data_IF_274150386360
#
_entry.id   IF_274150386360
#
_cell.length_a   1.000
_cell.length_b   1.000
_cell.length_c   1.000
_cell.angle_alpha   90.00
_cell.angle_beta   90.00
_cell.angle_gamma   90.00
#
_symmetry.space_group_name_H-M   'P 1'
#
loop_
_entity.id
_entity.type
_entity.pdbx_description
1 polymer ?
#
# COMPACT_ATOMS: atom_id res chain seq x y z
N UNK A 1 14.68 -48.64 -19.25
CA UNK A 1 13.17 -48.11 -18.68
C UNK A 1 13.56 -47.22 -17.34
N UNK A 2 13.91 -45.71 -17.54
CA UNK A 2 13.88 -44.92 -16.69
C UNK A 2 12.43 -44.58 -15.38
N UNK A 3 12.19 -45.27 -14.11
CA UNK A 3 11.64 -44.72 -13.15
C UNK A 3 11.48 -43.70 -12.70
N UNK A 4 10.24 -42.44 -13.29
CA UNK A 4 10.32 -41.67 -12.66
C UNK A 4 9.29 -41.70 -11.34
N UNK A 5 10.26 -41.22 -10.44
CA UNK A 5 10.37 -41.11 -8.47
C UNK A 5 9.55 -39.78 -8.49
N UNK A 6 8.43 -39.95 -8.28
CA UNK A 6 6.81 -39.12 -7.67
C UNK A 6 7.02 -38.41 -6.49
N UNK A 7 8.12 -38.93 -5.54
CA UNK A 7 8.03 -38.94 -3.97
C UNK A 7 8.43 -37.79 -3.46
N UNK A 8 8.65 -36.57 -3.93
CA UNK A 8 9.62 -35.44 -3.61
C UNK A 8 8.94 -34.34 -3.78
N UNK A 9 7.84 -34.35 -4.49
CA UNK A 9 7.10 -33.08 -4.69
C UNK A 9 5.87 -33.05 -3.65
N UNK A 10 5.32 -34.09 -3.09
CA UNK A 10 4.23 -34.07 -1.86
C UNK A 10 4.63 -34.27 -0.48
N UNK A 11 6.16 -34.20 -0.49
CA UNK A 11 6.58 -33.88 1.33
C UNK A 11 6.90 -32.42 1.42
N UNK A 12 6.39 -31.37 0.62
CA UNK A 12 6.51 -29.60 1.04
C UNK A 12 5.27 -29.18 0.95
N UNK A 13 4.04 -30.27 0.98
CA UNK A 13 2.24 -29.22 0.63
C UNK A 13 2.19 -29.30 2.78
N UNK A 14 2.69 -29.66 3.46
CA UNK A 14 2.29 -29.68 4.89
C UNK A 14 3.37 -27.91 5.94
N UNK A 15 4.17 -27.42 4.91
CA UNK A 15 4.38 -26.26 5.52
C UNK A 15 3.15 -25.25 5.97
N UNK A 16 2.47 -24.75 6.83
CA UNK A 16 2.33 -23.93 6.72
C UNK A 16 1.78 -22.23 6.07
N UNK A 17 1.12 -21.87 6.11
CA UNK A 17 0.72 -20.47 5.25
C UNK A 17 1.44 -19.57 5.51
N UNK A 18 3.09 -19.81 5.37
CA UNK A 18 4.04 -18.57 5.13
C UNK A 18 4.13 -17.80 3.91
N UNK A 19 3.57 -16.50 3.91
CA UNK A 19 3.80 -15.86 2.78
C UNK A 19 4.53 -16.44 1.59
N UNK A 20 4.20 -16.66 0.63
CA UNK A 20 5.19 -17.58 -0.15
C UNK A 20 5.96 -16.43 -0.98
N UNK A 21 6.74 -15.89 -0.24
CA UNK A 21 8.45 -14.74 -1.06
C UNK A 21 8.74 -15.50 -2.01
N UNK A 22 8.74 -16.21 -3.22
CA UNK A 22 8.98 -16.82 -4.05
C UNK A 22 10.41 -15.74 -4.02
N UNK A 23 11.30 -16.67 -3.45
CA UNK A 23 13.06 -16.34 -3.27
C UNK A 23 13.29 -16.57 -4.47
N UNK A 24 13.82 -15.68 -5.39
CA UNK A 24 14.06 -15.79 -6.41
C UNK A 24 15.80 -16.11 -5.92
N UNK A 25 16.57 -17.27 -6.67
CA UNK A 25 17.88 -17.89 -6.86
C UNK A 25 18.59 -16.52 -7.52
N UNK A 26 19.99 -16.27 -7.22
CA UNK A 26 20.60 -15.42 -8.09
C UNK A 26 20.68 -16.30 -9.53
N UNK A 27 20.68 -17.23 -9.70
CA UNK A 27 20.56 -18.00 -10.94
C UNK A 27 19.48 -17.60 -11.75
N UNK A 28 17.79 -17.53 -11.26
CA UNK A 28 16.78 -17.58 -11.65
C UNK A 28 16.57 -15.74 -12.33
N UNK A 29 17.23 -14.87 -11.37
CA UNK A 29 17.63 -13.40 -12.05
C UNK A 29 18.78 -12.94 -13.42
N UNK A 30 19.44 -14.22 -13.94
CA UNK A 30 20.23 -13.85 -15.02
C UNK A 30 19.04 -14.63 -16.19
N UNK A 31 18.19 -15.10 -15.95
CA UNK A 31 17.10 -15.49 -17.16
C UNK A 31 16.61 -14.21 -17.79
N UNK A 32 16.96 -14.15 -19.13
CA UNK A 32 15.84 -13.09 -20.12
C UNK A 32 15.51 -13.70 -21.35
N UNK A 33 14.67 -12.75 -21.59
CA UNK A 33 13.35 -13.41 -23.14
C UNK A 33 13.29 -12.33 -24.03
N UNK A 34 13.87 -12.69 -25.38
CA UNK A 34 14.12 -11.85 -26.04
C UNK A 34 12.72 -11.39 -27.04
N UNK A 35 12.37 -10.13 -26.49
CA UNK A 35 11.38 -9.83 -27.33
C UNK A 35 11.06 -8.13 -28.38
N UNK A 36 10.59 -8.01 -29.38
CA UNK A 36 10.85 -7.13 -30.38
C UNK A 36 10.14 -5.91 -29.76
N UNK A 37 10.71 -4.46 -29.89
CA UNK A 37 9.89 -3.55 -29.31
C UNK A 37 9.43 -2.74 -30.49
N UNK A 38 8.12 -2.71 -30.32
CA UNK A 38 7.02 -1.56 -31.16
C UNK A 38 6.97 -0.67 -31.03
N UNK A 39 7.33 0.25 -29.77
CA UNK A 39 7.53 1.56 -29.70
C UNK A 39 8.78 1.79 -28.95
N UNK A 40 9.39 3.19 -28.77
CA UNK A 40 10.72 3.53 -28.16
C UNK A 40 10.78 3.68 -26.54
N UNK A 41 11.28 2.37 -26.25
CA UNK A 41 11.43 2.62 -24.35
C UNK A 41 13.03 3.16 -24.11
N UNK A 42 13.09 4.31 -23.65
CA UNK A 42 13.96 4.90 -22.86
C UNK A 42 14.88 4.14 -22.23
N UNK A 43 16.27 3.94 -22.30
CA UNK A 43 17.19 3.15 -21.79
C UNK A 43 17.04 1.33 -21.51
N UNK A 44 16.14 0.98 -22.66
CA UNK A 44 15.82 -0.21 -23.00
C UNK A 44 16.33 -0.60 -24.46
N UNK A 45 15.36 0.26 -25.71
CA UNK A 45 16.06 0.18 -27.32
C UNK A 45 14.73 1.32 -28.00
N UNK A 46 15.15 0.92 -28.66
CA UNK A 46 14.33 1.18 -29.47
C UNK A 46 13.19 0.91 -30.64
N UNK A 47 12.37 1.22 -31.31
CA UNK A 47 11.15 0.21 -32.14
C UNK A 47 11.70 -0.31 -33.43
N UNK A 48 11.10 -1.57 -33.26
CA UNK A 48 11.96 -2.75 -34.40
C UNK A 48 13.00 -3.67 -33.86
N UNK A 49 13.36 -2.94 -32.34
CA UNK A 49 14.75 -3.81 -31.89
C UNK A 49 14.07 -4.50 -31.42
N UNK A 50 14.99 -5.98 -31.83
CA UNK A 50 15.41 -7.66 -30.73
C UNK A 50 16.11 -7.11 -29.48
N UNK A 51 15.27 -7.15 -28.06
CA UNK A 51 16.37 -6.87 -26.93
C UNK A 51 15.68 -8.10 -26.19
N UNK A 52 16.83 -8.88 -25.51
CA UNK A 52 17.00 -9.45 -24.31
C UNK A 52 16.41 -8.88 -22.85
N UNK A 53 15.46 -9.29 -22.01
CA UNK A 53 14.72 -8.16 -21.29
C UNK A 53 14.52 -8.72 -20.17
N UNK A 54 14.32 -8.84 -18.68
CA UNK A 54 13.65 -9.34 -17.85
C UNK A 54 12.34 -9.35 -17.73
N UNK A 55 11.54 -11.01 -17.38
CA UNK A 55 10.43 -10.96 -17.83
C UNK A 55 9.43 -10.22 -16.75
N UNK A 56 9.71 -10.09 -15.51
CA UNK A 56 9.00 -8.87 -14.96
C UNK A 56 9.46 -7.48 -15.68
N UNK A 57 10.16 -7.03 -16.12
CA UNK A 57 10.31 -5.95 -16.97
C UNK A 57 9.31 -5.76 -18.72
N UNK A 58 9.09 -7.36 -18.78
CA UNK A 58 8.30 -7.17 -19.78
C UNK A 58 7.22 -7.12 -19.40
N UNK A 59 6.20 -8.04 -18.27
CA UNK A 59 5.17 -8.28 -18.31
C UNK A 59 4.28 -6.53 -17.41
N UNK A 60 5.81 -5.75 -16.65
CA UNK A 60 4.83 -4.88 -16.07
C UNK A 60 5.04 -3.55 -17.04
N UNK A 61 6.10 -3.58 -17.38
CA UNK A 61 6.69 -2.04 -18.45
C UNK A 61 6.50 -2.14 -19.77
N UNK A 62 7.02 -3.28 -20.58
CA UNK A 62 6.53 -3.35 -21.79
C UNK A 62 5.62 -3.91 -22.50
N UNK A 63 4.81 -4.91 -22.35
CA UNK A 63 3.86 -5.35 -22.59
C UNK A 63 2.62 -4.20 -22.82
N UNK A 64 2.37 -3.71 -21.64
CA UNK A 64 1.05 -2.87 -21.20
C UNK A 64 1.18 -1.86 -22.57
N UNK A 65 -0.36 -1.45 -23.17
CA UNK A 65 -0.21 -0.75 -23.96
C UNK A 65 0.07 -1.31 -25.36
N UNK A 66 0.42 -2.73 -25.78
CA UNK A 66 1.72 -3.20 -26.66
C UNK A 66 2.60 -2.55 -27.42
N UNK A 67 3.68 -2.32 -25.90
CA UNK A 67 4.69 -1.85 -26.11
C UNK A 67 5.68 -2.80 -26.66
N UNK A 68 5.40 -4.36 -26.32
CA UNK A 68 6.52 -4.96 -27.05
C UNK A 68 5.97 -6.20 -27.18
N UNK A 69 6.09 -7.18 -28.44
CA UNK A 69 6.00 -8.48 -28.33
C UNK A 69 7.03 -9.79 -27.97
N UNK A 70 6.19 -10.58 -27.43
CA UNK A 70 7.15 -12.04 -27.02
C UNK A 70 7.73 -12.46 -28.52
N UNK A 71 9.20 -12.79 -28.45
CA UNK A 71 9.83 -13.71 -29.43
C UNK A 71 9.53 -15.54 -29.18
N UNK A 72 8.34 -15.91 -29.28
CA UNK A 72 8.21 -17.19 -28.90
C UNK A 72 9.20 -18.13 -28.83
N UNK A 73 9.87 -17.92 -30.21
CA UNK A 73 10.92 -19.14 -31.40
C UNK A 73 11.63 -18.35 -31.69
N UNK A 74 13.12 -18.98 -32.11
CA UNK A 74 14.02 -18.52 -32.36
C UNK A 74 13.95 -18.05 -33.73
N UNK A 75 12.67 -18.31 -34.30
CA UNK A 75 12.81 -17.93 -36.04
C UNK A 75 11.31 -17.11 -36.07
N UNK A 76 10.82 -17.01 -35.17
CA UNK A 76 9.49 -16.13 -34.83
C UNK A 76 9.30 -14.84 -36.26
N UNK A 77 8.97 -14.63 -36.85
CA UNK A 77 8.43 -13.43 -38.06
C UNK A 77 8.41 -12.46 -36.94
N UNK A 78 9.50 -11.38 -37.15
CA UNK A 78 9.14 -10.13 -36.22
C UNK A 78 8.32 -9.56 -37.27
N UNK A 79 7.16 -9.02 -36.37
CA UNK A 79 5.82 -7.88 -36.68
C UNK A 79 6.42 -6.52 -37.44
N UNK A 80 7.70 -6.08 -36.98
CA UNK A 80 7.92 -5.11 -37.76
C UNK A 80 9.43 -5.71 -38.48
N UNK A 81 9.42 -4.88 -39.25
CA UNK A 81 11.15 -4.48 -40.11
C UNK A 81 12.19 -4.60 -38.88
N UNK A 82 13.12 -5.84 -38.78
CA UNK A 82 14.01 -5.29 -37.77
C UNK A 82 15.30 -4.40 -37.83
N UNK A 83 15.76 -3.20 -36.89
CA UNK A 83 16.39 -2.42 -36.97
C UNK A 83 17.59 -2.72 -36.61
N UNK A 84 18.68 -3.05 -37.23
CA UNK A 84 20.24 -3.19 -37.38
C UNK A 84 20.80 -2.13 -36.08
N UNK A 85 21.46 -2.97 -35.10
CA UNK A 85 21.89 -2.88 -33.69
C UNK A 85 22.74 -1.79 -33.30
N UNK A 86 23.33 -1.13 -35.00
CA UNK A 86 23.86 0.55 -35.28
C UNK A 86 23.16 1.22 -35.13
N UNK A 87 22.02 1.41 -36.13
CA UNK A 87 21.10 2.10 -36.27
C UNK A 87 20.09 2.03 -35.15
N UNK A 88 20.14 1.37 -34.02
CA UNK A 88 19.37 1.13 -32.72
C UNK A 88 20.14 2.41 -31.72
N UNK A 89 21.45 2.69 -31.52
CA UNK A 89 22.07 2.65 -31.04
C UNK A 89 22.59 4.54 -30.87
N UNK A 90 22.57 4.64 -32.67
CA UNK A 90 22.55 6.38 -33.36
C UNK A 90 21.49 6.97 -32.30
N UNK A 91 19.98 6.61 -32.69
CA UNK A 91 18.38 6.74 -32.21
C UNK A 91 18.76 6.94 -30.35
N UNK A 92 18.92 5.55 -30.02
CA UNK A 92 18.74 5.61 -28.20
C UNK A 92 19.95 6.81 -27.59
N UNK A 93 21.35 7.17 -28.41
CA UNK A 93 21.88 8.27 -28.25
C UNK A 93 21.10 9.91 -28.69
N UNK A 94 19.90 10.30 -29.07
CA UNK A 94 19.44 11.18 -29.38
C UNK A 94 18.20 10.51 -28.26
N UNK A 95 17.69 9.79 -27.76
CA UNK A 95 16.66 9.98 -26.66
C UNK A 95 17.03 9.92 -25.49
N UNK A 96 17.88 9.81 -25.55
CA UNK A 96 19.01 10.05 -23.44
C UNK A 96 19.21 11.81 -24.14
N UNK A 97 19.57 12.68 -24.89
CA UNK A 97 20.20 13.88 -25.54
C UNK A 97 19.23 14.63 -24.57
N UNK A 98 17.96 14.44 -26.00
CA UNK A 98 16.38 14.80 -25.51
C UNK A 98 16.10 15.03 -23.75
N UNK A 99 16.10 13.40 -23.07
CA UNK A 99 16.00 13.50 -21.77
C UNK A 99 16.53 14.57 -20.77
N UNK A 100 17.78 14.62 -20.89
CA UNK A 100 18.71 15.31 -20.40
C UNK A 100 18.74 16.76 -20.63
N UNK A 101 18.51 17.30 -21.57
CA UNK A 101 17.33 19.01 -21.53
C UNK A 101 16.16 18.74 -21.03
N UNK A 102 15.16 17.90 -21.20
CA UNK A 102 14.09 18.27 -20.12
C UNK A 102 14.19 18.05 -18.62
N UNK A 103 15.72 17.42 -18.02
CA UNK A 103 15.70 17.30 -16.78
C UNK A 103 15.92 18.57 -16.02
N UNK A 104 16.74 19.16 -17.17
CA UNK A 104 17.58 20.65 -17.21
C UNK A 104 16.70 21.78 -16.93
N UNK A 105 15.06 22.01 -17.51
CA UNK A 105 14.55 23.17 -17.90
C UNK A 105 13.35 22.38 -16.22
N UNK A 106 12.99 21.60 -16.00
CA UNK A 106 12.27 21.52 -14.83
C UNK A 106 12.72 21.18 -13.32
N UNK A 107 13.75 21.99 -13.26
CA UNK A 107 14.25 22.57 -11.55
C UNK A 107 12.82 23.71 -11.57
N UNK A 108 12.17 23.08 -10.41
CA UNK A 108 10.90 23.96 -10.35
C UNK A 108 12.26 25.03 -9.21
N UNK A 109 12.34 26.26 -9.69
CA UNK A 109 12.55 27.18 -8.46
C UNK A 109 11.92 27.42 -7.23
N UNK A 110 12.37 26.52 -6.40
CA UNK A 110 12.06 26.69 -4.88
C UNK A 110 11.62 28.29 -4.56
N UNK A 111 10.64 28.80 -4.21
CA UNK A 111 11.09 30.02 -3.07
C UNK A 111 11.80 29.87 -2.22
N UNK A 112 12.60 31.41 -1.64
CA UNK A 112 13.25 30.92 -0.82
C UNK A 112 12.81 30.28 0.34
N UNK A 113 11.46 30.96 0.91
CA UNK A 113 10.88 30.42 2.01
C UNK A 113 10.76 29.02 2.74
N UNK A 114 10.71 28.23 1.55
CA UNK A 114 10.83 26.68 1.88
C UNK A 114 12.37 26.48 1.50
N UNK A 115 13.13 26.72 1.06
CA UNK A 115 14.18 26.44 1.84
C UNK A 115 15.00 26.84 2.97
N UNK A 116 14.64 27.76 3.73
CA UNK A 116 14.52 27.62 5.10
C UNK A 116 14.08 26.81 5.90
N UNK A 117 12.99 26.44 5.76
CA UNK A 117 11.82 25.43 6.41
C UNK A 117 12.63 24.11 6.44
N UNK A 118 13.19 23.63 4.66
CA UNK A 118 13.73 22.41 4.88
C UNK A 118 15.35 22.24 5.53
N UNK A 119 15.80 23.48 5.70
CA UNK A 119 17.35 23.64 6.48
C UNK A 119 17.06 22.91 7.93
N UNK A 120 16.28 24.22 8.30
CA UNK A 120 15.87 23.96 9.91
C UNK A 120 14.91 22.44 10.48
N UNK A 121 14.29 21.89 9.50
CA UNK A 121 14.00 20.30 9.36
C UNK A 121 15.37 19.43 9.20
N UNK A 122 16.48 19.65 8.44
CA UNK A 122 17.78 18.76 8.54
C UNK A 122 18.35 19.11 10.06
N UNK A 123 18.21 20.22 10.45
CA UNK A 123 19.25 20.31 11.45
C UNK A 123 17.88 19.65 13.30
N UNK A 124 17.29 19.72 12.61
CA UNK A 124 16.17 18.96 13.66
C UNK A 124 16.65 17.93 13.67
N UNK A 125 16.79 16.78 12.17
CA UNK A 125 16.87 15.34 12.13
C UNK A 125 18.01 14.56 12.50
N UNK A 126 19.18 16.05 12.73
CA UNK A 126 20.62 15.43 13.43
C UNK A 126 20.58 15.42 14.63
N UNK A 127 19.59 16.14 15.58
CA UNK A 127 19.76 16.27 16.72
C UNK A 127 19.61 14.58 17.25
N UNK A 128 20.84 13.67 17.54
CA UNK A 128 21.05 12.86 18.03
C UNK A 128 20.00 12.90 19.44
N UNK A 129 19.06 12.12 19.66
CA UNK A 129 18.14 11.79 20.77
C UNK A 129 19.36 11.72 22.47
N UNK A 130 19.14 12.56 23.13
CA UNK A 130 19.35 12.29 24.69
C UNK A 130 18.99 10.80 25.20
N UNK A 131 19.51 10.66 25.98
CA UNK A 131 19.99 9.30 26.80
C UNK A 131 18.37 9.39 27.48
N UNK A 132 18.01 10.60 28.27
CA UNK A 132 16.64 10.38 28.77
C UNK A 132 15.61 10.67 27.69
N UNK A 133 15.86 11.43 26.19
CA UNK A 133 15.00 10.98 25.52
C UNK A 133 14.71 9.18 24.72
N UNK A 134 16.03 8.65 24.73
CA UNK A 134 15.56 7.59 24.38
C UNK A 134 15.11 6.54 25.45
N UNK A 135 14.84 6.73 26.68
CA UNK A 135 14.60 6.22 27.75
C UNK A 135 12.99 6.51 28.15
N UNK A 136 12.50 7.63 27.75
CA UNK A 136 11.21 8.27 27.37
C UNK A 136 10.81 7.93 26.31
N UNK A 137 11.12 7.47 24.89
CA UNK A 137 10.48 6.76 23.76
C UNK A 137 9.89 5.45 24.23
N UNK A 138 8.20 5.95 24.48
CA UNK A 138 7.92 4.32 25.03
C UNK A 138 7.52 3.50 24.14
N UNK A 139 8.65 2.37 23.63
CA UNK A 139 8.56 1.58 22.45
C UNK A 139 7.11 1.05 22.20
N UNK A 140 6.06 0.68 23.11
CA UNK A 140 4.68 0.57 22.88
C UNK A 140 3.95 1.81 22.80
N UNK A 141 4.30 2.65 23.03
CA UNK A 141 3.69 4.24 22.20
C UNK A 141 3.28 4.77 21.50
N UNK A 142 1.96 5.36 20.78
CA UNK A 142 1.80 5.32 19.37
C UNK A 142 2.90 7.13 19.11
N UNK A 143 3.44 7.53 17.97
CA UNK A 143 4.10 8.61 17.98
C UNK A 143 2.84 9.36 17.60
N UNK A 144 3.16 11.08 18.27
CA UNK A 144 2.14 11.52 17.61
C UNK A 144 1.56 12.01 16.07
N UNK A 145 2.25 12.24 14.88
CA UNK A 145 2.62 11.92 13.82
C UNK A 145 1.21 10.91 13.50
N UNK A 146 1.69 9.31 13.85
CA UNK A 146 0.58 8.36 13.85
C UNK A 146 -0.71 8.68 14.36
N UNK A 147 -1.06 9.03 15.52
CA UNK A 147 -2.00 10.04 16.36
C UNK A 147 -2.76 10.84 15.45
N UNK A 148 -2.25 11.24 14.73
CA UNK A 148 -2.98 13.05 13.55
C UNK A 148 -3.18 11.79 12.24
N UNK A 149 -2.69 10.71 11.95
CA UNK A 149 -3.16 9.99 11.12
C UNK A 149 -4.05 9.12 10.61
N UNK A 150 -4.36 8.94 12.46
CA UNK A 150 -5.02 7.78 12.34
C UNK A 150 -7.07 8.52 12.95
N UNK A 151 -6.29 9.73 13.54
CA UNK A 151 -7.75 10.63 13.51
C UNK A 151 -8.07 11.37 12.55
N UNK A 152 -7.12 11.53 11.34
CA UNK A 152 -7.62 12.06 10.00
C UNK A 152 -8.21 11.21 9.13
N UNK A 153 -8.31 9.90 9.44
CA UNK A 153 -8.56 8.57 8.68
C UNK A 153 -10.18 7.88 9.65
N UNK A 154 -10.16 8.62 10.67
CA UNK A 154 -11.52 8.22 11.19
C UNK A 154 -12.54 8.16 10.27
N UNK A 155 -13.71 7.14 9.82
CA UNK A 155 -14.50 7.14 9.66
C UNK A 155 -16.05 8.17 10.64
N UNK A 156 -16.36 9.18 10.11
CA UNK A 156 -17.78 10.27 10.50
C UNK A 156 -18.74 9.80 10.67
N UNK A 157 -18.88 8.53 9.82
CA UNK A 157 -20.31 7.65 9.59
C UNK A 157 -19.93 6.86 9.31
N UNK A 158 -20.43 5.78 9.92
CA UNK A 158 -20.43 4.29 10.19
C UNK A 158 -21.54 3.71 9.79
N UNK A 159 -21.99 2.79 9.16
CA UNK A 159 -23.59 2.21 8.63
C UNK A 159 -23.21 0.95 8.95
N UNK A 160 -24.45 0.40 9.48
CA UNK A 160 -24.38 -1.24 9.97
C UNK A 160 -26.02 -1.48 9.62
N UNK A 161 -25.83 -2.31 8.94
CA UNK A 161 -27.04 -3.38 8.51
C UNK A 161 -27.12 -4.39 9.06
N UNK A 162 -28.07 -4.75 9.58
CA UNK A 162 -28.41 -5.54 10.93
C UNK A 162 -29.92 -5.95 10.42
N UNK A 163 -30.09 -8.12 10.55
CA UNK A 163 -31.19 -8.11 10.52
C UNK A 163 -32.18 -7.65 11.68
N UNK A 164 -33.61 -7.77 11.54
CA UNK A 164 -34.60 -7.28 12.58
C UNK A 164 -35.85 -8.10 12.54
N UNK A 165 -36.23 -7.69 14.09
CA UNK A 165 -37.24 -8.61 14.10
C UNK A 165 -38.18 -7.53 14.89
N UNK A 166 -39.69 -6.79 14.58
CA UNK A 166 -40.52 -6.25 15.23
C UNK A 166 -39.14 -4.84 15.30
N UNK A 167 -39.16 -4.35 13.98
CA UNK A 167 -38.35 -3.17 14.51
C UNK A 167 -37.19 -2.87 15.82
N UNK A 168 -37.08 -4.25 16.84
CA UNK A 168 -35.76 -4.37 17.59
C UNK A 168 -34.39 -5.36 16.76
N UNK A 169 -33.04 -5.09 16.92
CA UNK A 169 -32.15 -6.05 16.76
C UNK A 169 -32.46 -7.58 17.30
N UNK A 170 -32.30 -8.47 16.34
CA UNK A 170 -32.57 -10.40 16.56
C UNK A 170 -31.28 -10.19 17.92
N UNK A 171 -29.91 -9.34 17.90
CA UNK A 171 -28.98 -9.46 18.67
C UNK A 171 -28.83 -8.32 19.33
N UNK A 172 -28.64 -8.47 20.65
CA UNK A 172 -28.02 -7.27 21.29
C UNK A 172 -26.52 -6.92 20.55
N UNK A 173 -26.16 -5.91 20.38
CA UNK A 173 -25.06 -5.17 19.89
C UNK A 173 -24.44 -4.61 20.90
N UNK A 174 -23.22 -5.04 20.91
CA UNK A 174 -22.40 -4.42 22.28
C UNK A 174 -20.97 -3.63 21.90
N UNK A 175 -21.12 -2.56 22.06
CA UNK A 175 -19.90 -1.59 22.16
C UNK A 175 -18.77 -2.26 21.86
N UNK A 176 -18.33 -3.38 22.05
CA UNK A 176 -17.06 -3.94 21.50
C UNK A 176 -16.97 -4.24 19.76
N UNK A 177 -18.18 -4.75 19.30
CA UNK A 177 -18.42 -4.81 18.03
C UNK A 177 -18.80 -3.79 17.18
N UNK A 178 -18.85 -2.75 17.69
CA UNK A 178 -18.80 -1.38 17.25
C UNK A 178 -17.12 -0.85 16.90
N UNK A 179 -16.72 -1.06 18.13
CA UNK A 179 -15.47 -0.57 17.77
C UNK A 179 -14.45 -1.51 17.35
N UNK A 180 -14.69 -2.98 17.03
CA UNK A 180 -13.90 -3.70 16.19
C UNK A 180 -14.15 -3.51 14.72
N UNK A 181 -15.32 -3.08 14.24
CA UNK A 181 -15.40 -2.78 13.10
C UNK A 181 -15.36 -1.54 12.97
N UNK A 182 -14.75 -0.15 13.81
CA UNK A 182 -13.90 0.81 13.18
C UNK A 182 -12.67 0.56 12.79
N UNK A 183 -12.10 -0.46 14.04
CA UNK A 183 -10.56 -0.78 13.93
C UNK A 183 -10.16 -1.67 12.20
N UNK A 184 -11.36 -2.00 12.00
CA UNK A 184 -11.47 -3.67 10.75
C UNK A 184 -11.76 -2.18 9.40
N UNK A 185 -12.28 -1.08 9.44
CA UNK A 185 -12.54 0.00 8.57
C UNK A 185 -10.95 0.84 8.55
N UNK A 186 -10.09 0.79 9.44
CA UNK A 186 -9.25 1.96 9.75
C UNK A 186 -7.73 1.19 9.48
N UNK A 187 -8.06 -0.18 9.68
CA UNK A 187 -7.18 -1.25 9.06
C UNK A 187 -7.23 -1.42 7.42
N UNK A 188 -8.20 -0.83 7.05
CA UNK A 188 -8.17 -0.85 5.62
C UNK A 188 -7.60 0.14 4.90
N UNK A 189 -7.92 1.07 6.16
CA UNK A 189 -7.51 2.58 4.88
C UNK A 189 -5.75 2.95 5.08
N UNK A 190 -5.52 2.89 6.59
CA UNK A 190 -4.08 2.75 6.95
C UNK A 190 -3.05 1.21 6.72
N UNK A 191 -2.32 1.32 5.94
CA UNK A 191 -1.41 0.25 5.64
C UNK A 191 -0.91 -0.44 6.19
N UNK A 192 -0.84 0.32 7.84
CA UNK A 192 -0.10 -0.15 9.10
C UNK A 192 -0.94 -1.24 9.59
N UNK A 193 -1.01 -2.29 9.64
CA UNK A 193 -2.54 -2.71 10.41
C UNK A 193 -2.17 -2.53 12.26
N UNK A 194 -0.54 -2.22 12.50
CA UNK A 194 -0.22 -2.58 13.38
C UNK A 194 -0.27 -1.31 14.98
N UNK A 195 -0.01 0.27 13.97
CA UNK A 195 -0.53 1.24 14.78
C UNK A 195 -1.85 1.26 14.83
N UNK A 196 -2.78 1.04 14.25
CA UNK A 196 -4.49 0.61 14.96
C UNK A 196 -4.58 -0.44 15.92
N UNK A 197 -3.95 -1.52 15.60
CA UNK A 197 -4.24 -2.27 16.73
C UNK A 197 -3.59 -2.01 18.33
N UNK A 198 -2.73 -1.04 18.16
CA UNK A 198 -1.97 -0.38 19.07
C UNK A 198 -3.29 0.21 19.36
N UNK A 199 -3.22 1.53 19.04
CA UNK A 199 -3.83 2.77 19.26
C UNK A 199 -5.56 2.09 20.15
N UNK A 200 -5.99 1.05 19.65
CA UNK A 200 -7.44 0.42 20.15
C UNK A 200 -7.41 -0.15 21.36
N UNK A 201 -5.96 -0.90 21.67
CA UNK A 201 -5.49 -1.87 22.76
C UNK A 201 -5.04 -0.71 24.24
N UNK A 202 -4.66 0.58 23.69
CA UNK A 202 -3.95 1.50 24.89
C UNK A 202 -4.96 1.91 25.95
N UNK A 203 -4.48 1.69 26.89
CA UNK A 203 -5.27 2.14 27.78
C UNK A 203 -5.66 3.53 28.01
N UNK A 204 -4.71 4.55 27.55
CA UNK A 204 -5.38 6.18 26.65
C UNK A 204 -6.39 6.36 26.18
N UNK A 205 -7.19 5.24 25.33
CA UNK A 205 -8.08 5.29 24.34
C UNK A 205 -9.37 5.03 25.19
N UNK A 206 -10.29 6.10 25.48
CA UNK A 206 -11.60 5.96 25.74
C UNK A 206 -12.70 6.63 24.93
N UNK A 207 -13.30 4.79 24.49
CA UNK A 207 -14.20 5.28 24.12
C UNK A 207 -15.89 5.23 24.89
N UNK A 208 -17.18 6.16 24.39
CA UNK A 208 -18.23 6.35 25.20
C UNK A 208 -19.29 6.28 23.97
N UNK A 209 -20.07 5.21 23.97
CA UNK A 209 -21.37 5.05 23.20
C UNK A 209 -22.21 6.06 23.69
N UNK A 210 -23.10 6.97 23.04
CA UNK A 210 -24.35 7.47 23.33
C UNK A 210 -25.67 7.31 22.85
N UNK A 211 -26.49 7.43 23.00
CA UNK A 211 -27.71 7.32 22.40
C UNK A 211 -28.04 9.04 21.72
N UNK A 212 -29.36 9.57 21.17
CA UNK A 212 -29.73 10.52 20.53
C UNK A 212 -29.95 11.42 21.84
N UNK A 213 -30.24 11.31 22.83
CA UNK A 213 -30.29 11.50 23.84
C UNK A 213 -29.51 12.33 25.13
N UNK A 214 -28.32 11.51 24.85
CA UNK A 214 -26.94 11.69 25.48
C UNK A 214 -26.70 10.89 26.66
N UNK A 215 -27.65 9.78 26.66
CA UNK A 215 -27.39 8.98 27.40
C UNK A 215 -26.17 7.92 27.16
N UNK A 216 -25.36 7.16 28.10
CA UNK A 216 -24.48 6.64 27.70
C UNK A 216 -25.00 4.86 27.77
N UNK A 217 -24.43 4.13 26.58
CA UNK A 217 -25.13 2.92 26.58
C UNK A 217 -23.91 1.78 26.37
N UNK A 218 -23.98 0.86 26.82
CA UNK A 218 -23.10 -0.57 27.04
C UNK A 218 -23.57 -1.33 25.59
N UNK A 219 -25.01 -1.15 25.49
CA UNK A 219 -25.25 -2.05 24.27
C UNK A 219 -26.71 -1.24 23.73
N UNK A 220 -26.49 -1.53 22.53
CA UNK A 220 -27.66 -1.65 21.21
C UNK A 220 -28.51 -2.46 21.36
N UNK A 221 -29.95 -1.91 21.26
CA UNK A 221 -31.16 -2.98 21.27
C UNK A 221 -32.16 -2.87 20.27
N UNK A 222 -32.32 -1.07 19.46
CA UNK A 222 -33.41 -0.47 18.60
C UNK A 222 -32.32 0.00 17.35
N UNK A 223 -33.23 -0.03 16.22
CA UNK A 223 -32.71 0.57 14.96
C UNK A 223 -32.67 2.41 15.94
N UNK A 224 -31.97 2.99 14.99
CA UNK A 224 -31.43 4.29 15.11
C UNK A 224 -30.08 4.85 14.82
N UNK A 225 -30.23 6.09 15.31
CA UNK A 225 -28.81 6.73 15.58
C UNK A 225 -27.89 6.68 16.94
N UNK A 226 -26.52 6.74 16.75
CA UNK A 226 -25.67 6.21 18.01
C UNK A 226 -24.50 7.51 17.94
N UNK A 227 -23.91 7.93 18.51
CA UNK A 227 -22.56 8.53 18.42
C UNK A 227 -21.68 7.75 19.66
N UNK A 228 -20.83 7.49 18.84
CA UNK A 228 -19.66 6.73 19.63
C UNK A 228 -18.15 7.83 19.81
N UNK A 229 -18.12 8.32 20.94
CA UNK A 229 -16.99 9.63 21.42
C UNK A 229 -15.84 8.45 21.68
N UNK A 230 -14.95 9.47 20.77
CA UNK A 230 -13.64 8.71 21.01
C UNK A 230 -12.81 9.85 21.76
N UNK A 231 -11.84 9.69 23.06
CA UNK A 231 -10.87 10.39 23.66
C UNK A 231 -9.77 9.63 24.06
N UNK A 232 -8.40 10.07 23.41
CA UNK A 232 -7.29 10.18 23.44
C UNK A 232 -6.36 11.16 23.63
N UNK A 233 -5.97 10.86 24.72
CA UNK A 233 -4.35 11.93 25.12
C UNK A 233 -4.67 13.59 24.39
N UNK A 234 -6.42 13.91 24.98
CA UNK A 234 -6.88 15.27 24.66
C UNK A 234 -7.16 15.68 23.47
N UNK A 235 -7.48 14.71 22.49
CA UNK A 235 -7.86 14.72 21.06
C UNK A 235 -9.56 13.88 21.27
N UNK A 236 -10.59 14.71 20.51
CA UNK A 236 -11.76 14.39 20.66
C UNK A 236 -11.98 14.27 19.33
N UNK A 237 -13.28 13.07 19.08
CA UNK A 237 -13.60 12.29 17.63
C UNK A 237 -14.83 12.04 17.87
N UNK A 238 -15.72 11.93 17.32
CA UNK A 238 -17.16 11.90 17.43
C UNK A 238 -17.46 10.70 15.87
N UNK A 239 -18.25 9.55 16.19
CA UNK A 239 -18.25 8.75 14.61
C UNK A 239 -19.62 8.70 14.90
N UNK A 240 -20.56 8.94 14.24
CA UNK A 240 -21.88 8.75 14.24
C UNK A 240 -22.36 7.38 13.56
N UNK A 241 -23.08 6.58 14.42
CA UNK A 241 -23.22 5.46 14.41
C UNK A 241 -24.74 5.20 13.62
N UNK A 242 -24.98 4.46 12.41
CA UNK A 242 -26.52 4.79 11.75
C UNK A 242 -26.19 2.81 12.01
N UNK A 243 -27.96 2.38 12.16
CA UNK A 243 -28.19 1.05 12.17
C UNK A 243 -29.49 1.12 11.68
N UNK A 244 -29.07 0.41 10.53
CA UNK A 244 -30.27 -0.06 9.82
C UNK A 244 -30.82 -1.11 9.71
N UNK A 245 -32.48 -1.50 9.24
CA UNK A 245 -32.78 -2.87 9.00
C UNK A 245 -32.22 -3.50 7.81
N UNK A 246 -31.58 -4.51 7.06
CA UNK A 246 -31.81 -4.85 6.18
C UNK A 246 -32.90 -5.26 4.87
#
# INVERSE_FOLDING_TARGET
MFTRSSSHVLSAVDCGLAKTGIRYTAQSKKNRIDVQLLKDFPGIGVKGQIVAVKASTMANKLYPNNGAIYMNYKNAEPAIPIVTKQAAASALAALKAQQQQAKKEKKPKLNPILKDEIEKSKKESNKLLDLDELLAIDVEGLNNAELDLIFAKLPKKLILVVNTKDNSLISKMDKKYIINNIEGTLSRYIRETNTVSKFFGSENSVFTLRNEAGEELQSIEKLGTYFLQLQNEGKDATVTVVINSK
#
